data_IF_790407851522
#
_entry.id   IF_790407851522
#
_cell.length_a   1.000
_cell.length_b   1.000
_cell.length_c   1.000
_cell.angle_alpha   90.00
_cell.angle_beta   90.00
_cell.angle_gamma   90.00
#
_symmetry.space_group_name_H-M   'P 1'
#
loop_
_entity.id
_entity.type
_entity.pdbx_description
1 polymer ?
#
# COMPACT_ATOMS: atom_id res chain seq x y z
N UNK A 1 -14.87 -28.90 -20.53
CA UNK A 1 -13.65 -28.06 -19.97
C UNK A 1 -12.88 -28.77 -19.02
N UNK A 2 -11.48 -28.44 -18.86
CA UNK A 2 -11.30 -29.15 -17.96
C UNK A 2 -11.31 -28.66 -15.91
N UNK A 3 -11.70 -29.38 -15.37
CA UNK A 3 -12.51 -29.20 -13.99
C UNK A 3 -10.88 -28.50 -13.59
N UNK A 4 -10.90 -27.14 -12.60
CA UNK A 4 -10.39 -26.35 -11.87
C UNK A 4 -9.42 -27.20 -11.39
N UNK A 5 -7.96 -26.97 -11.30
CA UNK A 5 -7.03 -27.86 -10.23
C UNK A 5 -7.28 -27.55 -8.97
N UNK A 6 -7.76 -28.48 -8.39
CA UNK A 6 -7.62 -27.92 -6.73
C UNK A 6 -6.71 -27.97 -5.95
N UNK A 7 -5.20 -28.09 -6.47
CA UNK A 7 -3.82 -28.09 -6.14
C UNK A 7 -3.90 -27.05 -4.97
N UNK A 8 -4.43 -25.55 -5.07
CA UNK A 8 -4.49 -24.44 -4.01
C UNK A 8 -5.08 -24.80 -2.90
N UNK A 9 -6.47 -25.54 -2.91
CA UNK A 9 -7.25 -26.04 -1.36
C UNK A 9 -6.15 -27.01 -0.76
N UNK A 10 -5.51 -27.76 -1.59
CA UNK A 10 -4.88 -29.04 -0.85
C UNK A 10 -3.57 -28.53 0.00
N UNK A 11 -2.74 -27.47 -0.79
CA UNK A 11 -1.92 -26.57 -0.27
C UNK A 11 -2.12 -26.25 0.68
N UNK A 12 -3.63 -25.04 0.79
CA UNK A 12 -3.99 -24.79 2.41
C UNK A 12 -4.11 -25.86 3.05
N UNK A 13 -4.50 -26.56 2.87
CA UNK A 13 -4.99 -27.96 3.86
C UNK A 13 -3.81 -28.16 4.82
N UNK A 14 -3.02 -28.75 4.00
CA UNK A 14 -1.56 -29.22 3.96
C UNK A 14 -0.75 -28.46 5.21
N UNK A 15 -0.38 -27.21 4.66
CA UNK A 15 0.03 -26.13 5.46
C UNK A 15 -0.60 -25.71 6.97
N UNK A 16 -1.94 -25.43 6.91
CA UNK A 16 -2.73 -25.38 8.23
C UNK A 16 -3.24 -26.96 9.02
N UNK A 17 -2.59 -27.84 8.62
CA UNK A 17 -2.32 -29.23 9.07
C UNK A 17 -1.54 -29.88 9.77
N UNK A 18 -0.27 -29.26 9.32
CA UNK A 18 1.00 -29.63 9.53
C UNK A 18 1.52 -29.48 10.91
N UNK A 19 1.31 -28.33 11.50
CA UNK A 19 1.65 -28.61 13.16
C UNK A 19 1.08 -29.76 13.71
N UNK A 20 -0.47 -29.74 13.39
CA UNK A 20 -1.71 -30.68 14.70
C UNK A 20 -1.07 -31.88 14.19
N UNK A 21 -1.14 -32.68 12.71
CA UNK A 21 -1.21 -33.78 12.04
C UNK A 21 0.25 -34.04 11.66
N UNK A 22 1.61 -34.10 12.07
CA UNK A 22 2.60 -34.30 11.42
C UNK A 22 2.83 -35.76 11.23
N UNK A 23 2.07 -36.65 11.65
CA UNK A 23 2.53 -38.15 11.73
C UNK A 23 1.19 -39.20 10.77
N UNK A 24 0.29 -37.98 10.60
CA UNK A 24 -0.53 -38.85 9.65
C UNK A 24 -1.43 -37.80 8.53
N UNK A 25 -0.17 -36.41 8.44
CA UNK A 25 -0.97 -35.29 7.67
C UNK A 25 -1.61 -35.52 6.07
N UNK A 26 -1.07 -36.75 5.33
CA UNK A 26 -2.02 -37.34 4.42
C UNK A 26 -2.98 -38.24 4.32
N UNK A 27 -3.07 -38.44 4.76
CA UNK A 27 -4.43 -39.21 5.83
C UNK A 27 -5.53 -37.98 6.12
N UNK A 28 -5.19 -37.79 6.81
CA UNK A 28 -6.31 -36.58 7.70
C UNK A 28 -6.76 -35.47 6.68
N UNK A 29 -5.49 -34.89 5.83
CA UNK A 29 -6.27 -34.09 4.20
C UNK A 29 -6.25 -34.93 3.43
N UNK A 30 -6.57 -36.20 2.54
CA UNK A 30 -7.29 -37.01 2.39
C UNK A 30 -8.08 -36.79 2.54
N UNK A 31 -9.07 -37.62 3.50
CA UNK A 31 -10.30 -37.81 4.27
C UNK A 31 -10.57 -36.34 4.50
N UNK A 32 -10.64 -35.16 4.59
CA UNK A 32 -10.94 -33.98 5.02
C UNK A 32 -11.40 -33.38 3.83
N UNK A 33 -10.79 -33.72 2.28
CA UNK A 33 -11.09 -32.67 1.26
C UNK A 33 -11.98 -33.98 0.41
N UNK A 34 -12.04 -35.54 0.65
CA UNK A 34 -12.29 -36.48 -0.40
C UNK A 34 -11.72 -36.77 -1.52
N UNK A 35 -10.26 -36.92 -1.16
CA UNK A 35 -9.05 -36.84 -2.35
C UNK A 35 -8.50 -38.37 -2.07
N UNK A 36 -7.98 -38.98 -3.07
CA UNK A 36 -6.99 -40.39 -2.97
C UNK A 36 -5.89 -39.93 -1.74
N UNK A 37 -5.41 -40.32 -0.85
CA UNK A 37 -4.12 -40.41 -0.65
C UNK A 37 -2.87 -40.12 -1.39
N UNK A 38 -3.03 -40.59 -2.44
CA UNK A 38 -1.84 -40.51 -3.95
C UNK A 38 -2.01 -39.11 -4.21
N UNK A 39 -3.30 -38.45 -4.16
CA UNK A 39 -3.36 -37.33 -4.87
C UNK A 39 -2.64 -36.51 -3.91
N UNK A 40 -2.76 -36.73 -2.69
CA UNK A 40 -2.58 -35.81 -1.67
C UNK A 40 -1.07 -35.91 -1.45
N UNK A 41 -0.08 -37.17 -1.89
CA UNK A 41 1.32 -37.48 -1.75
C UNK A 41 1.91 -36.84 -2.50
N UNK A 42 1.35 -36.61 -4.08
CA UNK A 42 1.69 -35.83 -5.42
C UNK A 42 1.91 -34.14 -4.72
N UNK A 43 1.02 -33.98 -4.09
CA UNK A 43 1.07 -32.32 -3.57
C UNK A 43 2.51 -32.24 -2.61
N UNK A 44 2.29 -33.02 -1.47
CA UNK A 44 3.45 -32.85 -0.48
C UNK A 44 4.73 -33.00 -0.74
N UNK A 45 5.12 -33.95 -1.77
CA UNK A 45 6.14 -33.88 -2.38
C UNK A 45 6.81 -32.38 -3.33
N UNK A 46 5.59 -31.84 -3.71
CA UNK A 46 5.26 -30.89 -4.08
C UNK A 46 5.96 -29.68 -3.44
N UNK A 47 5.13 -29.54 -2.10
CA UNK A 47 5.94 -28.69 -0.78
C UNK A 47 6.53 -29.07 -0.59
N UNK A 48 7.93 -30.02 -0.49
CA UNK A 48 8.71 -30.84 0.63
C UNK A 48 9.66 -29.98 -0.23
N UNK A 49 10.00 -30.59 -2.15
CA UNK A 49 10.62 -29.95 -2.92
C UNK A 49 10.73 -28.57 -3.14
N UNK A 50 9.65 -27.71 -2.64
CA UNK A 50 9.72 -26.15 -2.81
C UNK A 50 10.04 -25.48 -1.52
N UNK A 51 10.27 -26.31 -0.35
CA UNK A 51 10.49 -25.55 0.87
C UNK A 51 9.70 -25.40 1.75
N UNK A 52 8.20 -25.57 1.74
CA UNK A 52 6.81 -25.06 2.63
C UNK A 52 6.98 -25.95 3.83
N UNK A 53 7.40 -27.89 3.33
CA UNK A 53 7.20 -28.70 4.38
C UNK A 53 8.65 -29.23 4.27
N UNK A 54 8.89 -29.75 5.55
CA UNK A 54 10.16 -30.94 5.43
C UNK A 54 9.71 -32.17 5.80
N UNK A 55 10.11 -33.22 5.52
CA UNK A 55 9.59 -34.26 5.64
C UNK A 55 11.21 -35.29 6.24
N UNK A 56 10.59 -35.99 7.10
CA UNK A 56 11.96 -36.70 8.10
C UNK A 56 11.35 -38.13 7.88
N UNK A 57 11.86 -38.86 7.82
CA UNK A 57 11.63 -40.61 7.79
C UNK A 57 11.23 -41.06 6.04
N UNK A 58 11.47 -42.04 6.19
CA UNK A 58 11.15 -42.70 4.88
C UNK A 58 9.53 -43.94 4.82
N UNK A 59 9.23 -44.62 5.36
CA UNK A 59 8.21 -45.32 6.06
C UNK A 59 7.11 -44.76 6.76
N UNK A 60 7.68 -44.10 7.85
CA UNK A 60 6.85 -43.57 8.96
C UNK A 60 7.26 -42.13 9.04
N UNK A 61 6.58 -41.38 7.23
CA UNK A 61 7.21 -39.75 7.77
C UNK A 61 6.67 -39.18 8.40
N UNK A 62 7.39 -38.52 9.30
CA UNK A 62 7.00 -36.94 10.05
C UNK A 62 7.48 -35.53 9.14
N UNK A 63 6.17 -34.72 8.97
CA UNK A 63 6.17 -33.89 8.25
C UNK A 63 6.32 -32.56 9.54
N UNK A 64 7.06 -31.58 8.90
CA UNK A 64 7.03 -30.19 9.88
C UNK A 64 6.82 -28.89 9.22
N UNK A 65 6.43 -27.79 9.53
CA UNK A 65 7.05 -26.63 8.38
C UNK A 65 8.02 -26.54 8.32
N UNK A 66 8.39 -26.13 6.97
CA UNK A 66 9.90 -26.02 6.23
C UNK A 66 10.26 -24.70 6.53
N UNK A 67 11.19 -23.86 5.70
CA UNK A 67 11.82 -22.69 5.99
C UNK A 67 10.88 -21.57 4.67
N UNK A 68 10.41 -21.72 3.83
CA UNK A 68 9.50 -21.49 3.52
C UNK A 68 7.82 -21.13 4.42
N UNK A 69 6.82 -20.00 3.74
CA UNK A 69 5.96 -19.91 4.14
C UNK A 69 4.68 -19.44 3.40
N UNK A 70 3.74 -20.29 3.60
CA UNK A 70 2.59 -19.73 2.76
C UNK A 70 1.64 -19.76 3.68
N UNK A 71 0.56 -19.00 3.41
CA UNK A 71 -0.73 -18.49 3.92
C UNK A 71 -1.68 -18.09 3.19
N UNK A 72 -3.32 -18.31 2.64
CA UNK A 72 -4.10 -18.07 2.23
C UNK A 72 -5.41 -18.35 2.92
N UNK A 73 -6.07 -17.70 3.29
CA UNK A 73 -7.16 -17.61 3.53
C UNK A 73 -7.91 -17.01 3.13
N UNK A 74 -9.44 -16.81 3.09
CA UNK A 74 -10.74 -15.54 3.02
C UNK A 74 -11.97 -16.15 4.21
N UNK A 75 -12.28 -14.66 4.66
CA UNK A 75 -12.83 -14.33 5.52
C UNK A 75 -14.33 -13.66 5.04
N UNK A 76 -15.35 -14.20 5.76
CA UNK A 76 -16.70 -13.24 5.89
C UNK A 76 -16.01 -12.17 6.61
N UNK A 77 -16.43 -10.47 5.77
CA UNK A 77 -15.81 -8.96 6.63
C UNK A 77 -16.51 -9.41 8.24
N UNK A 78 -17.57 -9.79 8.70
CA UNK A 78 -18.87 -9.20 9.58
C UNK A 78 -17.64 -10.20 10.41
N UNK A 79 -17.61 -9.71 12.05
CA UNK A 79 -16.77 -10.20 12.69
C UNK A 79 -15.48 -10.50 12.95
N UNK A 80 -15.03 -9.92 11.45
CA UNK A 80 -13.43 -9.95 11.63
C UNK A 80 -12.69 -9.07 12.39
N UNK A 81 -11.46 -9.08 13.01
CA UNK A 81 -10.91 -8.68 13.73
C UNK A 81 -9.36 -8.90 13.13
N UNK A 82 -8.63 -7.89 12.79
CA UNK A 82 -7.05 -7.45 12.49
C UNK A 82 -6.42 -8.60 13.67
N UNK A 83 -6.35 -8.12 14.73
CA UNK A 83 -5.34 -8.75 15.69
C UNK A 83 -5.77 -9.55 15.65
N UNK A 84 -6.67 -9.94 15.81
CA UNK A 84 -7.13 -12.01 15.79
C UNK A 84 -6.26 -12.87 14.60
N UNK A 85 -6.46 -12.43 13.99
CA UNK A 85 -5.93 -12.89 12.15
C UNK A 85 -4.73 -12.75 12.48
N UNK A 86 -3.96 -11.77 12.29
CA UNK A 86 -2.33 -11.43 12.97
C UNK A 86 -2.04 -12.46 13.52
N UNK A 87 -2.32 -12.22 15.27
CA UNK A 87 -1.97 -13.27 16.33
C UNK A 87 -1.83 -14.39 16.10
N UNK A 88 -3.07 -15.09 15.68
CA UNK A 88 -3.33 -16.27 15.48
C UNK A 88 -3.00 -17.09 14.26
N UNK A 89 -2.80 -16.81 13.08
CA UNK A 89 -2.86 -17.00 11.60
C UNK A 89 -1.53 -16.33 11.26
N UNK A 90 -0.75 -15.19 11.10
CA UNK A 90 0.55 -14.89 10.58
C UNK A 90 1.67 -14.98 11.34
N UNK A 91 1.52 -14.29 12.64
CA UNK A 91 3.08 -14.39 13.43
C UNK A 91 3.08 -15.29 13.47
N UNK A 92 2.64 -16.54 13.97
CA UNK A 92 3.57 -17.61 14.00
C UNK A 92 3.91 -18.13 13.12
N UNK A 93 3.93 -18.05 12.05
CA UNK A 93 4.44 -18.47 10.51
C UNK A 93 5.44 -17.50 10.58
N UNK A 94 5.82 -16.34 11.34
CA UNK A 94 6.98 -15.09 10.90
C UNK A 94 7.88 -15.46 12.21
N UNK A 95 7.76 -16.23 13.22
CA UNK A 95 8.73 -16.21 14.00
C UNK A 95 10.23 -16.17 14.03
N UNK A 96 10.84 -16.67 13.01
CA UNK A 96 12.10 -16.70 12.53
C UNK A 96 12.72 -15.52 11.41
N UNK A 97 11.22 -14.10 11.20
CA UNK A 97 11.94 -13.28 10.88
C UNK A 97 12.32 -12.13 11.74
N UNK A 98 13.51 -11.56 11.01
CA UNK A 98 14.17 -10.26 12.04
C UNK A 98 13.14 -9.40 12.53
N UNK A 99 13.22 -9.37 13.74
CA UNK A 99 11.96 -8.39 14.77
C UNK A 99 11.47 -6.94 13.79
N UNK A 100 12.27 -6.33 13.52
CA UNK A 100 12.50 -4.52 12.78
C UNK A 100 10.95 -5.29 11.80
N UNK A 101 11.50 -6.49 10.95
CA UNK A 101 10.87 -6.78 9.37
C UNK A 101 9.17 -7.23 9.91
N UNK A 102 9.17 -8.03 11.34
CA UNK A 102 8.07 -8.16 11.86
C UNK A 102 7.18 -7.42 12.23
N UNK A 103 7.37 -6.38 12.55
CA UNK A 103 7.11 -5.33 13.09
C UNK A 103 6.42 -4.28 12.17
N UNK A 104 7.01 -4.78 11.01
CA UNK A 104 6.27 -4.01 9.55
C UNK A 104 5.28 -4.59 8.77
N UNK A 105 5.99 -6.05 9.38
CA UNK A 105 4.59 -6.77 8.36
C UNK A 105 3.57 -6.88 9.23
N UNK A 106 3.56 -6.72 11.22
CA UNK A 106 2.23 -6.43 11.45
C UNK A 106 1.67 -5.40 11.08
N UNK A 107 2.08 -4.13 10.97
CA UNK A 107 1.66 -2.45 10.66
C UNK A 107 0.83 -2.84 9.37
N UNK A 108 1.39 -3.44 9.06
CA UNK A 108 1.30 -3.60 7.30
C UNK A 108 -0.39 -4.30 7.34
N UNK A 109 0.00 -5.69 7.19
CA UNK A 109 -1.11 -6.44 7.89
C UNK A 109 -2.24 -5.70 8.25
N UNK A 110 -2.08 -5.41 9.75
CA UNK A 110 -3.47 -4.42 10.23
C UNK A 110 -3.53 -3.27 10.09
N UNK A 111 -3.52 -2.96 9.50
CA UNK A 111 -3.58 -1.52 8.84
C UNK A 111 -4.73 -2.18 7.36
N UNK A 112 -4.10 -2.43 6.54
CA UNK A 112 -4.74 -3.10 5.37
C UNK A 112 -6.20 -3.99 5.98
N UNK A 113 -6.28 -4.51 6.68
CA UNK A 113 -7.13 -5.44 7.07
C UNK A 113 -8.30 -4.43 7.60
N UNK A 114 -7.94 -3.55 8.57
CA UNK A 114 -8.38 -2.57 8.92
C UNK A 114 -9.19 -1.75 7.84
N UNK A 115 -8.77 -0.96 6.94
CA UNK A 115 -9.65 -0.48 5.45
C UNK A 115 -10.23 -1.33 5.08
N UNK A 116 -9.71 -2.67 4.82
CA UNK A 116 -11.22 -3.32 3.98
C UNK A 116 -12.03 -4.01 5.24
N UNK A 117 -11.94 -3.88 6.52
CA UNK A 117 -13.47 -4.07 7.48
C UNK A 117 -13.93 -2.47 7.28
N UNK A 118 -13.28 -1.49 7.50
CA UNK A 118 -13.71 -0.38 7.98
C UNK A 118 -14.62 0.62 6.60
N UNK A 119 -13.56 0.37 5.54
CA UNK A 119 -13.59 1.49 4.21
C UNK A 119 -14.44 0.25 2.97
N UNK A 120 -13.77 -0.75 2.83
CA UNK A 120 -14.30 -1.66 1.20
C UNK A 120 -15.73 -1.52 1.35
N UNK A 121 -16.51 -1.72 2.50
CA UNK A 121 -18.11 -1.83 2.22
C UNK A 121 -18.17 -3.70 1.58
N UNK A 122 -17.37 -4.72 1.54
CA UNK A 122 -16.91 -5.87 1.22
C UNK A 122 -18.32 -6.44 2.03
N UNK A 123 -18.08 -8.04 1.39
CA UNK A 123 -18.88 -9.41 2.37
C UNK A 123 -17.81 -9.79 2.62
N UNK A 124 -16.64 -10.15 1.67
CA UNK A 124 -15.33 -11.19 2.16
C UNK A 124 -14.06 -10.15 2.09
N UNK A 125 -13.01 -10.94 3.11
CA UNK A 125 -11.79 -10.14 2.90
C UNK A 125 -10.55 -11.80 2.89
N UNK A 126 -9.86 -11.42 2.17
CA UNK A 126 -9.09 -12.15 1.37
C UNK A 126 -7.62 -12.03 1.81
N UNK A 127 -6.55 -12.83 2.42
CA UNK A 127 -5.86 -12.10 3.50
C UNK A 127 -4.47 -13.60 2.45
N UNK A 128 -3.49 -13.55 2.10
CA UNK A 128 -2.40 -14.12 1.43
C UNK A 128 -1.10 -13.26 2.30
N UNK A 129 -0.16 -14.84 3.08
CA UNK A 129 1.31 -14.39 3.23
C UNK A 129 2.17 -15.61 2.41
N UNK A 130 2.87 -14.93 1.42
CA UNK A 130 4.12 -15.67 1.24
C UNK A 130 5.40 -15.32 1.73
N UNK A 131 6.06 -16.32 2.43
CA UNK A 131 7.75 -16.02 2.60
C UNK A 131 8.25 -17.06 2.15
N UNK A 132 9.16 -16.76 1.40
CA UNK A 132 9.93 -17.30 0.18
C UNK A 132 11.29 -16.48 -0.51
N UNK A 133 12.53 -17.22 -0.59
CA UNK A 133 13.81 -16.89 -1.02
C UNK A 133 14.55 -15.36 -0.33
N UNK A 134 13.73 -15.57 1.10
CA UNK A 134 14.17 -14.35 1.65
C UNK A 134 13.70 -12.95 1.86
N UNK A 135 12.34 -13.10 1.00
CA UNK A 135 11.54 -12.22 0.81
C UNK A 135 10.08 -12.06 0.87
N UNK A 136 9.35 -11.83 1.99
CA UNK A 136 7.82 -11.56 3.12
C UNK A 136 7.12 -10.44 1.79
N UNK A 137 5.95 -11.61 1.01
CA UNK A 137 5.19 -10.85 0.66
C UNK A 137 3.36 -11.13 1.10
N UNK A 138 2.95 -10.40 1.47
CA UNK A 138 1.51 -10.18 2.25
C UNK A 138 0.42 -9.53 0.84
N UNK A 139 -0.95 -10.06 1.31
CA UNK A 139 -1.70 -9.76 0.12
C UNK A 139 -2.93 -9.32 0.68
N UNK A 140 -3.43 -8.04 0.85
CA UNK A 140 -5.05 -8.13 1.22
C UNK A 140 -5.82 -7.70 0.30
N UNK A 141 -7.14 -8.73 0.22
CA UNK A 141 -7.96 -8.50 -0.96
C UNK A 141 -9.49 -8.50 -0.51
N UNK A 142 -10.22 -7.44 -1.01
CA UNK A 142 -11.76 -7.32 -0.68
C UNK A 142 -12.97 -7.47 -2.02
N UNK A 143 -13.43 -7.81 -1.70
CA UNK A 143 -14.29 -7.91 -3.08
C UNK A 143 -15.21 -6.44 -2.81
N UNK A 144 -15.42 -5.36 -2.26
CA UNK A 144 -15.96 -4.39 -2.38
C UNK A 144 -16.14 -3.24 -3.08
N UNK A 145 -16.60 -2.15 -3.04
CA UNK A 145 -16.76 -0.83 -3.96
C UNK A 145 -15.42 -0.45 -4.99
N UNK A 146 -14.14 -1.01 -3.93
CA UNK A 146 -13.01 -0.45 -4.76
C UNK A 146 -12.26 1.26 -4.36
N UNK A 147 -11.14 1.08 -3.74
CA UNK A 147 -10.69 2.18 -2.96
C UNK A 147 -10.31 3.55 -3.85
N UNK A 148 -9.91 3.04 -5.48
CA UNK A 148 -10.38 4.41 -6.04
C UNK A 148 -11.60 5.40 -6.65
N UNK A 149 -12.40 4.25 -6.59
CA UNK A 149 -14.06 4.40 -7.05
C UNK A 149 -14.53 5.17 -5.62
N UNK A 150 -14.20 4.73 -4.71
CA UNK A 150 -14.72 5.06 -2.93
C UNK A 150 -14.09 6.81 -2.84
N UNK A 151 -12.76 6.80 -2.87
CA UNK A 151 -11.86 8.49 -2.68
C UNK A 151 -12.68 9.33 -3.93
N UNK A 152 -12.88 8.47 -5.21
CA UNK A 152 -13.09 10.06 -6.34
C UNK A 152 -14.66 10.29 -5.70
N UNK A 153 -15.27 9.51 -5.28
CA UNK A 153 -17.01 9.85 -5.04
C UNK A 153 -16.53 10.52 -3.46
N UNK A 154 -16.08 10.30 -2.77
CA UNK A 154 -15.81 11.28 -1.41
C UNK A 154 -15.51 12.58 -1.52
N UNK A 155 -14.89 12.56 -2.82
CA UNK A 155 -13.92 13.93 -3.08
C UNK A 155 -14.28 14.50 -4.47
N UNK A 156 -15.62 14.51 -5.03
CA UNK A 156 -16.12 14.64 -6.64
C UNK A 156 -14.86 14.55 -6.92
N UNK A 157 -14.45 13.80 -7.36
CA UNK A 157 -13.04 13.90 -8.56
C UNK A 157 -13.74 14.00 -9.68
N UNK A 158 -12.94 14.19 -11.35
CA UNK A 158 -13.67 13.69 -12.29
C UNK A 158 -13.06 12.96 -12.82
N UNK A 159 -11.91 11.92 -12.36
CA UNK A 159 -11.58 11.04 -12.83
C UNK A 159 -10.86 9.80 -11.55
N UNK A 160 -11.16 8.78 -11.42
CA UNK A 160 -10.65 7.60 -10.28
C UNK A 160 -8.83 8.20 -10.18
N UNK A 161 -8.84 8.05 -11.36
CA UNK A 161 -6.86 8.35 -11.40
C UNK A 161 -6.41 9.29 -10.67
N UNK A 162 -6.82 10.44 -10.32
CA UNK A 162 -6.91 11.71 -9.27
C UNK A 162 -6.72 10.77 -7.75
N UNK A 163 -7.69 10.20 -7.57
CA UNK A 163 -7.87 8.98 -6.11
C UNK A 163 -6.12 9.20 -5.71
N UNK A 164 -5.61 8.48 -6.68
CA UNK A 164 -3.96 8.43 -6.52
C UNK A 164 -3.19 9.72 -5.96
N UNK A 165 -3.36 11.06 -6.15
CA UNK A 165 -2.83 12.01 -5.65
C UNK A 165 -3.19 12.24 -4.83
N UNK A 166 -4.59 11.89 -4.20
CA UNK A 166 -5.45 12.14 -3.01
C UNK A 166 -4.58 11.18 -1.85
N UNK A 167 -4.06 9.92 -2.16
CA UNK A 167 -3.75 8.84 -1.60
C UNK A 167 -2.12 9.20 -0.92
N UNK A 168 -1.39 9.96 -1.93
CA UNK A 168 -0.20 10.09 -1.99
C UNK A 168 -0.25 11.29 -1.04
N UNK A 169 -1.03 12.14 -0.34
CA UNK A 169 -0.70 13.06 0.18
C UNK A 169 -0.79 12.57 1.35
N UNK A 170 -1.88 11.85 1.91
CA UNK A 170 -2.07 11.07 3.09
C UNK A 170 -2.66 11.79 3.79
N UNK A 171 -3.21 11.83 5.05
CA UNK A 171 -4.65 12.78 5.87
C UNK A 171 -5.74 12.37 4.97
N UNK A 172 -5.99 11.40 4.87
CA UNK A 172 -7.54 11.30 3.91
C UNK A 172 -7.96 10.43 4.14
N UNK A 173 -9.46 10.61 5.58
CA UNK A 173 -10.34 9.85 5.71
C UNK A 173 -11.93 9.51 5.21
N UNK A 174 -12.58 8.70 4.56
CA UNK A 174 -14.09 8.86 4.97
C UNK A 174 -15.02 9.13 6.30
N UNK A 175 -14.46 8.70 7.32
CA UNK A 175 -14.52 8.61 8.44
C UNK A 175 -13.73 9.06 9.49
N UNK A 176 -13.25 10.75 9.56
CA UNK A 176 -12.29 11.37 10.55
C UNK A 176 -12.58 10.83 11.77
N UNK A 177 -13.63 10.67 12.70
CA UNK A 177 -13.65 10.31 13.98
C UNK A 177 -13.12 9.23 14.29
N UNK A 178 -13.11 7.91 13.52
CA UNK A 178 -12.31 6.82 13.78
C UNK A 178 -11.23 6.49 13.30
N UNK A 179 -10.71 7.41 12.39
CA UNK A 179 -9.36 7.24 11.69
C UNK A 179 -8.59 8.30 11.16
N UNK A 180 -7.58 8.15 11.50
CA UNK A 180 -6.09 9.19 10.92
C UNK A 180 -6.44 9.72 9.49
N UNK A 181 -6.72 8.55 9.02
CA UNK A 181 -5.98 8.66 7.49
C UNK A 181 -4.81 8.43 6.71
N UNK A 182 -3.81 8.03 7.78
CA UNK A 182 -2.26 8.06 7.58
C UNK A 182 -1.93 6.25 7.49
N UNK A 183 -3.04 5.19 7.74
CA UNK A 183 -2.58 3.95 7.60
C UNK A 183 -1.56 3.69 6.01
N UNK A 184 -2.51 3.74 5.05
CA UNK A 184 -2.47 3.85 3.46
C UNK A 184 -0.47 4.51 3.45
N UNK A 185 -0.60 5.92 3.79
CA UNK A 185 0.15 6.64 3.28
C UNK A 185 2.21 5.60 4.28
N UNK A 186 1.62 5.73 5.58
CA UNK A 186 2.54 4.91 6.13
C UNK A 186 3.03 3.71 5.76
N UNK A 187 2.52 2.44 5.50
CA UNK A 187 2.35 1.56 5.23
C UNK A 187 2.90 0.92 3.76
N UNK A 188 2.85 2.42 2.88
CA UNK A 188 3.26 2.23 1.56
C UNK A 188 5.13 2.43 1.71
N UNK A 189 5.05 4.02 2.38
CA UNK A 189 6.61 3.40 2.88
C UNK A 189 6.89 2.89 3.69
N UNK A 190 6.42 1.55 4.28
CA UNK A 190 7.38 0.34 4.95
C UNK A 190 7.91 -0.56 4.23
N UNK A 191 7.22 -0.87 3.25
CA UNK A 191 7.85 -2.09 1.87
C UNK A 191 8.72 -1.36 0.98
N UNK A 192 9.31 -2.55 0.64
CA UNK A 192 10.22 -2.27 -0.57
C UNK A 192 9.57 -2.39 -1.78
N UNK A 193 8.52 -2.60 -1.84
CA UNK A 193 6.87 -2.91 -2.87
C UNK A 193 5.65 -2.70 -2.33
N UNK A 194 5.17 -1.85 -2.55
CA UNK A 194 3.70 -2.02 -1.80
C UNK A 194 2.73 -1.36 -3.54
N UNK A 195 1.64 -2.39 -3.66
CA UNK A 195 0.94 -1.91 -4.72
C UNK A 195 -0.95 -2.29 -4.42
N UNK A 196 -1.31 -1.04 -5.00
CA UNK A 196 -2.89 -1.27 -4.96
C UNK A 196 -3.52 -1.22 -6.25
N UNK A 197 -3.84 -2.64 -6.29
CA UNK A 197 -5.02 -2.59 -7.54
C UNK A 197 -6.49 -2.86 -7.51
N UNK A 198 -7.29 -1.61 -7.94
CA UNK A 198 -8.39 -1.69 -8.04
C UNK A 198 -9.16 -1.02 -9.30
N UNK A 199 -10.56 -1.40 -10.02
CA UNK A 199 -10.96 -0.62 -10.64
C UNK A 199 -10.31 -0.74 -12.10
N UNK A 200 -9.40 -1.37 -12.29
CA UNK A 200 -8.90 -1.84 -13.75
C UNK A 200 -7.36 -1.03 -13.30
N UNK A 201 -7.36 -0.04 -12.47
CA UNK A 201 -6.35 0.95 -11.90
C UNK A 201 -4.78 0.12 -10.92
N UNK A 202 -3.82 0.27 -11.11
CA UNK A 202 -2.60 -0.48 -10.70
C UNK A 202 -1.73 0.47 -10.16
N UNK A 203 -1.70 1.13 -8.67
CA UNK A 203 -0.77 2.42 -7.85
C UNK A 203 0.52 1.09 -7.69
N UNK A 204 1.60 1.63 -8.03
CA UNK A 204 2.50 0.98 -7.46
C UNK A 204 3.91 1.76 -7.23
N UNK A 205 4.30 1.79 -5.69
CA UNK A 205 5.04 2.29 -5.00
C UNK A 205 6.39 1.32 -4.76
N UNK A 206 7.29 1.67 -5.53
CA UNK A 206 8.66 1.05 -5.26
C UNK A 206 9.45 1.62 -4.60
N UNK A 207 10.20 1.39 -3.73
CA UNK A 207 11.51 2.13 -2.73
C UNK A 207 12.69 1.67 -3.93
N UNK A 208 13.14 3.53 -3.71
CA UNK A 208 14.77 3.34 -4.60
C UNK A 208 14.24 3.57 -5.91
N UNK A 209 13.40 3.17 -6.40
CA UNK A 209 12.91 3.53 -7.82
C UNK A 209 12.17 4.97 -8.17
N UNK A 210 11.62 5.39 -7.08
CA UNK A 210 11.12 7.03 -6.91
C UNK A 210 10.29 7.54 -7.69
N UNK A 211 9.47 6.22 -7.80
CA UNK A 211 8.29 6.45 -9.01
C UNK A 211 7.03 5.81 -8.34
N UNK A 212 5.91 6.32 -7.93
CA UNK A 212 4.46 5.94 -7.82
C UNK A 212 3.81 6.05 -9.13
N UNK A 213 4.09 4.68 -10.27
CA UNK A 213 2.98 4.40 -11.04
C UNK A 213 2.08 4.68 -10.93
N UNK A 214 0.96 4.56 -11.72
CA UNK A 214 -0.78 4.61 -11.90
C UNK A 214 -0.76 3.56 -13.52
N UNK A 215 -1.02 2.55 -13.62
CA UNK A 215 -1.41 2.36 -15.05
C UNK A 215 -2.99 1.41 -15.30
N UNK A 216 -3.14 1.14 -15.92
CA UNK A 216 -4.41 0.68 -16.37
C UNK A 216 -4.08 -1.10 -16.84
N UNK A 217 -4.83 -1.97 -16.59
CA UNK A 217 -4.53 -3.34 -16.65
C UNK A 217 -5.58 -3.85 -17.09
N UNK A 218 -6.14 -4.23 -18.38
CA UNK A 218 -6.93 -4.93 -18.81
C UNK A 218 -7.61 -6.68 -17.86
N UNK A 219 -8.41 -6.74 -17.81
CA UNK A 219 -8.80 -8.02 -17.72
C UNK A 219 -8.68 -8.36 -15.69
N UNK A 220 -8.48 -7.35 -15.00
CA UNK A 220 -8.32 -7.28 -13.68
C UNK A 220 -9.90 -7.04 -13.69
N UNK A 221 -10.30 -7.58 -12.04
CA UNK A 221 -11.53 -7.29 -11.42
C UNK A 221 -11.93 -5.75 -11.08
N UNK A 222 -13.39 -5.64 -12.00
CA UNK A 222 -13.78 -3.89 -11.58
C UNK A 222 -13.97 -3.98 -10.44
N UNK A 223 -14.17 -4.66 -9.36
CA UNK A 223 -14.78 -4.63 -7.94
C UNK A 223 -13.87 -4.78 -7.38
N UNK A 224 -13.45 -4.38 -5.70
CA UNK A 224 -12.53 -4.66 -4.77
C UNK A 224 -11.14 -3.64 -4.65
N UNK A 225 -10.78 -4.15 -3.82
CA UNK A 225 -9.17 -3.64 -4.00
C UNK A 225 -8.03 -4.96 -3.45
N UNK A 226 -6.99 -4.90 -4.43
CA UNK A 226 -5.80 -5.76 -3.54
C UNK A 226 -5.43 -4.80 -3.26
N UNK A 227 -4.19 -5.15 -2.30
CA UNK A 227 -3.56 -4.36 -1.78
C UNK A 227 -2.30 -5.86 -1.43
N UNK A 228 -1.00 -5.38 -2.25
CA UNK A 228 0.15 -5.81 -2.28
C UNK A 228 1.43 -5.53 -1.83
N UNK A 229 2.11 -5.95 -0.40
CA UNK A 229 3.14 -5.60 -0.07
C UNK A 229 3.92 -6.81 0.22
N UNK A 230 5.24 -6.12 -0.18
CA UNK A 230 6.50 -7.13 -0.29
C UNK A 230 8.02 -6.18 0.55
N UNK A 231 8.48 -7.10 1.35
CA UNK A 231 9.70 -6.46 1.91
C UNK A 231 11.00 -7.83 2.20
N UNK A 232 12.23 -7.57 1.81
CA UNK A 232 13.11 -8.44 1.87
C UNK A 232 13.06 -8.66 3.77
N UNK A 233 13.43 -9.56 3.98
CA UNK A 233 13.84 -9.83 5.55
C UNK A 233 15.29 -9.92 5.75
N UNK A 234 15.86 -9.52 4.79
CA UNK A 234 17.09 -8.36 5.31
C UNK A 234 17.12 -6.90 5.35
N UNK A 235 15.75 -6.71 5.02
CA UNK A 235 15.75 -4.79 5.20
C UNK A 235 16.03 -4.39 7.35
N UNK A 236 16.92 -3.30 6.73
CA UNK A 236 17.29 -2.83 8.45
C UNK A 236 16.55 -1.45 8.06
N UNK A 237 15.30 -1.73 7.76
CA UNK A 237 14.25 -0.62 7.95
C UNK A 237 13.88 -0.44 9.37
N UNK A 238 12.98 0.15 10.23
CA UNK A 238 12.29 -0.06 10.67
C UNK A 238 11.49 1.34 10.78
N UNK A 239 9.76 0.60 11.68
CA UNK A 239 8.50 1.24 11.32
C UNK A 239 8.90 2.84 12.15
N UNK A 240 9.35 2.85 13.29
CA UNK A 240 10.25 4.15 13.71
C UNK A 240 10.47 4.98 12.15
N UNK A 241 11.42 4.80 12.35
CA UNK A 241 12.63 5.74 11.19
C UNK A 241 11.72 6.24 9.92
N UNK A 242 10.49 5.31 9.05
CA UNK A 242 9.37 5.78 8.62
C UNK A 242 8.49 6.78 9.19
N UNK A 243 8.13 7.04 10.32
CA UNK A 243 7.63 7.69 10.90
C UNK A 243 8.84 8.87 11.63
N UNK A 244 9.17 8.80 11.49
CA UNK A 244 10.20 10.30 12.34
C UNK A 244 10.68 10.85 10.98
N UNK A 245 10.29 10.57 9.74
CA UNK A 245 11.08 11.09 8.36
C UNK A 245 9.48 11.60 8.19
N UNK A 246 8.32 11.06 8.80
CA UNK A 246 7.23 12.57 8.18
C UNK A 246 6.73 13.15 9.55
N UNK A 247 7.29 13.33 10.39
CA UNK A 247 7.16 13.96 12.44
C UNK A 247 7.50 15.48 11.82
N UNK A 248 7.01 15.75 12.64
CA UNK A 248 7.35 17.11 12.53
C UNK A 248 8.48 17.55 13.59
N UNK A 249 9.23 16.84 14.13
CA UNK A 249 10.96 16.72 15.31
C UNK A 249 10.17 15.72 16.35
N UNK A 250 11.39 15.57 17.02
CA UNK A 250 11.21 14.66 18.15
C UNK A 250 10.42 14.67 19.10
N UNK A 251 9.78 15.95 19.40
CA UNK A 251 8.93 16.53 20.25
C UNK A 251 7.57 16.70 20.13
N UNK A 252 6.87 16.63 18.58
CA UNK A 252 5.44 16.70 18.28
C UNK A 252 5.64 15.50 17.21
N UNK A 253 5.00 14.34 17.89
CA UNK A 253 4.67 12.88 16.69
C UNK A 253 3.67 13.03 15.88
N UNK A 254 3.61 14.58 15.26
CA UNK A 254 2.17 14.70 14.33
C UNK A 254 2.74 14.13 12.73
N UNK A 255 2.24 14.15 12.19
CA UNK A 255 2.44 13.55 10.54
C UNK A 255 2.15 15.38 10.24
N UNK A 256 3.08 15.91 10.14
CA UNK A 256 3.13 17.34 9.44
C UNK A 256 3.77 17.53 8.17
N UNK A 257 4.71 16.78 7.86
CA UNK A 257 5.21 16.80 6.16
C UNK A 257 4.64 15.22 5.31
N UNK A 258 4.58 15.80 4.43
CA UNK A 258 3.74 15.72 3.26
C UNK A 258 4.75 15.14 1.63
N UNK A 259 4.83 14.39 0.86
CA UNK A 259 5.26 14.50 -0.12
C UNK A 259 4.46 13.89 -1.48
N UNK A 260 4.17 15.54 -2.45
CA UNK A 260 3.28 15.27 -3.29
C UNK A 260 3.90 15.35 -4.61
N UNK A 261 3.85 14.21 -5.22
CA UNK A 261 4.28 13.57 -6.52
C UNK A 261 3.70 14.54 -7.78
N UNK A 262 3.93 15.90 -8.28
CA UNK A 262 3.36 17.18 -9.18
C UNK A 262 2.87 16.13 -10.24
N UNK A 263 3.92 15.33 -10.57
CA UNK A 263 3.10 14.13 -12.02
C UNK A 263 2.01 13.75 -11.81
N UNK A 264 1.10 13.47 -10.46
CA UNK A 264 0.27 12.85 -10.26
C UNK A 264 -1.34 13.97 -10.61
N UNK A 265 -1.42 15.28 -10.67
CA UNK A 265 -1.38 16.08 -11.00
C UNK A 265 -2.14 15.89 -12.42
N UNK A 266 -1.31 15.40 -13.48
CA UNK A 266 -1.96 15.25 -15.08
C UNK A 266 -2.43 14.20 -15.09
N UNK A 267 -3.08 14.53 -16.37
CA UNK A 267 -4.42 13.41 -16.53
C UNK A 267 -4.15 13.40 -17.87
N UNK A 268 -4.10 11.89 -18.35
CA UNK A 268 -3.57 11.75 -19.53
C UNK A 268 -2.52 12.57 -20.10
N UNK A 269 -2.60 12.59 -21.28
CA UNK A 269 -1.34 13.32 -22.17
C UNK A 269 -0.85 14.66 -20.89
N UNK A 270 -1.73 15.51 -20.35
CA UNK A 270 -2.02 16.57 -20.34
C UNK A 270 -0.33 18.01 -19.59
N UNK A 271 0.03 18.84 -20.01
CA UNK A 271 0.46 19.17 -19.71
C UNK A 271 0.35 20.24 -17.86
N UNK A 272 1.05 20.70 -16.91
CA UNK A 272 0.62 21.07 -15.90
C UNK A 272 0.94 22.34 -15.96
N UNK A 273 -0.43 22.88 -16.94
CA UNK A 273 -0.82 24.58 -17.20
C UNK A 273 -1.67 25.49 -16.83
N UNK A 274 -2.78 24.91 -16.06
CA UNK A 274 -3.69 25.74 -15.99
C UNK A 274 -3.66 25.70 -13.93
N UNK A 275 -4.70 26.85 -13.59
CA UNK A 275 -4.81 27.05 -12.56
C UNK A 275 -5.68 26.03 -11.77
N UNK A 276 -6.73 25.38 -12.77
CA UNK A 276 -7.31 24.56 -11.95
C UNK A 276 -6.73 22.96 -11.81
N UNK A 277 -5.81 23.05 -12.57
CA UNK A 277 -4.57 21.93 -11.85
C UNK A 277 -3.80 21.99 -10.95
N UNK A 278 -3.19 23.62 -10.81
CA UNK A 278 -2.57 23.48 -9.23
C UNK A 278 -3.44 23.54 -8.16
N UNK A 279 -4.67 24.09 -8.15
CA UNK A 279 -5.48 23.80 -6.88
C UNK A 279 -5.96 22.64 -6.93
N UNK A 280 -6.26 21.67 -7.62
CA UNK A 280 -6.15 20.51 -7.37
C UNK A 280 -4.98 19.64 -6.38
N UNK A 281 -3.57 20.08 -7.38
CA UNK A 281 -2.56 19.07 -6.49
C UNK A 281 -2.62 19.94 -5.15
N UNK A 282 -3.09 21.06 -4.95
CA UNK A 282 -3.27 22.09 -3.85
C UNK A 282 -4.12 21.28 -2.47
N UNK A 283 -4.98 20.79 -3.03
CA UNK A 283 -6.34 20.28 -2.33
C UNK A 283 -5.55 19.66 -1.20
N UNK A 284 -6.22 19.70 0.16
CA UNK A 284 -5.71 19.57 0.99
C UNK A 284 -4.32 19.46 2.25
N UNK A 285 -3.74 20.17 1.24
CA UNK A 285 -2.04 20.33 1.64
C UNK A 285 -2.09 21.48 2.66
N UNK A 286 -2.95 22.00 2.68
CA UNK A 286 -2.99 22.96 4.10
C UNK A 286 -2.94 22.33 5.43
N UNK A 287 -3.14 20.91 5.51
CA UNK A 287 -2.87 20.26 6.58
C UNK A 287 -1.58 19.90 7.07
N UNK A 288 -0.60 20.32 6.40
CA UNK A 288 0.63 19.43 6.31
C UNK A 288 1.42 21.34 6.73
N UNK A 289 2.60 20.79 7.67
CA UNK A 289 3.51 22.25 8.00
C UNK A 289 4.65 22.34 6.70
N UNK A 290 4.78 20.88 6.08
CA UNK A 290 6.07 20.80 5.18
C UNK A 290 5.37 20.13 3.73
N UNK A 291 5.07 20.70 3.15
CA UNK A 291 4.62 20.03 1.26
C UNK A 291 5.85 20.11 0.79
N UNK A 292 6.55 18.66 0.93
CA UNK A 292 6.97 18.91 -0.49
C UNK A 292 7.02 18.28 -2.27
N UNK A 293 7.17 19.22 -2.76
CA UNK A 293 6.36 19.29 -4.06
C UNK A 293 7.43 18.57 -4.92
N UNK A 294 7.06 17.23 -5.65
CA UNK A 294 8.05 16.22 -5.93
C UNK A 294 8.14 16.23 -7.65
N UNK A 295 8.81 17.49 -8.51
CA UNK A 295 8.61 17.24 -9.76
C UNK A 295 9.29 16.46 -10.97
N UNK A 296 10.02 15.73 -9.79
CA UNK A 296 10.28 13.79 -10.95
C UNK A 296 9.08 14.09 -11.77
N UNK A 297 9.90 13.85 -13.49
CA UNK A 297 9.27 13.67 -14.79
C UNK A 297 7.87 14.64 -15.06
N UNK A 298 8.08 15.41 -14.48
CA UNK A 298 8.06 16.99 -15.09
C UNK A 298 8.89 17.76 -15.57
N UNK A 299 8.35 18.04 -16.90
CA UNK A 299 9.50 18.69 -17.75
C UNK A 299 9.03 20.12 -17.75
N UNK A 300 7.96 20.16 -17.96
CA UNK A 300 7.52 21.67 -17.90
C UNK A 300 5.65 21.85 -17.15
N UNK A 301 5.78 23.58 -16.57
CA UNK A 301 4.49 23.67 -16.03
C UNK A 301 4.36 25.37 -16.49
N UNK A 302 3.10 25.70 -16.81
CA UNK A 302 2.77 26.88 -17.41
C UNK A 302 2.49 27.79 -15.98
N UNK A 303 2.64 29.21 -16.49
CA UNK A 303 3.02 30.75 -15.73
C UNK A 303 1.64 30.00 -14.64
N UNK A 304 0.36 30.15 -15.53
CA UNK A 304 -1.00 30.14 -14.46
C UNK A 304 -0.90 29.03 -13.49
N UNK A 305 -0.12 28.14 -13.38
CA UNK A 305 0.03 27.05 -12.49
C UNK A 305 1.21 27.15 -11.74
N UNK A 306 2.37 27.59 -11.78
CA UNK A 306 3.52 28.21 -10.72
C UNK A 306 2.79 29.25 -9.87
N UNK A 307 1.70 30.13 -10.91
CA UNK A 307 1.72 31.01 -10.07
C UNK A 307 0.45 30.76 -8.99
N UNK A 308 -0.22 29.77 -9.33
CA UNK A 308 -1.45 29.28 -8.20
C UNK A 308 -0.69 28.59 -7.14
N UNK A 309 0.39 28.30 -7.09
CA UNK A 309 0.85 27.35 -6.14
C UNK A 309 2.15 28.18 -5.19
N UNK A 310 3.06 28.70 -6.17
CA UNK A 310 4.02 29.55 -4.99
C UNK A 310 3.80 31.18 -4.88
N UNK A 311 2.59 31.38 -5.14
CA UNK A 311 2.24 33.05 -4.56
C UNK A 311 0.71 32.85 -4.14
N UNK A 312 -0.61 32.83 -5.23
CA UNK A 312 -1.21 32.37 -4.44
C UNK A 312 -1.83 31.14 -3.33
N UNK A 313 -1.64 30.60 -3.10
CA UNK A 313 -1.57 29.54 -2.09
C UNK A 313 -0.64 29.83 -1.12
N UNK A 314 0.71 29.93 -1.54
CA UNK A 314 1.71 30.48 -0.56
C UNK A 314 1.48 31.70 0.09
N UNK A 315 0.47 32.57 -0.25
CA UNK A 315 0.33 33.83 0.42
C UNK A 315 -1.14 33.71 1.36
N UNK A 316 -1.80 32.99 0.67
CA UNK A 316 -3.24 32.07 1.45
C UNK A 316 -2.69 31.36 2.82
N UNK A 317 -1.65 30.34 2.83
CA UNK A 317 -1.31 29.90 3.89
C UNK A 317 0.40 29.62 4.09
N UNK A 318 0.58 31.30 4.79
CA UNK A 318 1.86 31.31 5.31
C UNK A 318 2.89 30.47 6.09
N UNK A 319 1.71 29.60 6.87
CA UNK A 319 2.12 28.34 8.41
C UNK A 319 2.28 27.11 7.42
N UNK A 320 2.39 27.19 5.63
CA UNK A 320 2.87 25.84 5.17
C UNK A 320 4.16 25.87 4.28
N UNK A 321 5.03 25.64 4.99
CA UNK A 321 6.60 25.32 3.97
C UNK A 321 6.20 25.12 2.26
N UNK A 322 6.12 25.22 1.69
CA UNK A 322 6.40 24.42 0.20
C UNK A 322 8.23 24.51 -0.26
N UNK A 323 8.22 22.90 -0.61
CA UNK A 323 9.43 23.01 -0.66
C UNK A 323 9.36 21.84 -2.32
N UNK A 324 9.82 22.59 -3.45
CA UNK A 324 10.16 22.06 -4.35
C UNK A 324 10.95 21.39 -4.69
N UNK A 325 11.51 19.98 -5.21
CA UNK A 325 12.45 18.81 -5.10
C UNK A 325 12.25 18.53 -7.14
N UNK A 326 13.85 17.85 -7.15
CA UNK A 326 13.69 17.47 -8.58
C UNK A 326 13.35 18.51 -9.83
N UNK A 327 13.20 19.60 -9.70
CA UNK A 327 12.28 20.08 -10.69
C UNK A 327 13.73 20.63 -11.65
N UNK A 328 13.23 20.47 -12.77
CA UNK A 328 14.34 20.70 -13.76
C UNK A 328 14.52 22.50 -14.24
N UNK A 329 15.59 22.71 -14.39
CA UNK A 329 15.80 24.45 -14.99
C UNK A 329 14.41 25.31 -15.59
N UNK A 330 13.62 24.41 -16.39
CA UNK A 330 12.41 25.01 -17.07
C UNK A 330 11.53 25.88 -15.86
N UNK A 331 11.31 24.39 -14.94
CA UNK A 331 10.12 24.41 -13.58
C UNK A 331 10.66 25.95 -13.13
N UNK A 332 11.94 25.40 -12.47
CA UNK A 332 13.08 25.99 -11.52
C UNK A 332 12.74 27.68 -12.05
N UNK A 333 12.52 28.32 -13.39
CA UNK A 333 11.99 29.17 -14.03
C UNK A 333 10.73 29.98 -13.41
N UNK A 334 10.04 29.24 -14.04
CA UNK A 334 8.59 29.51 -13.81
C UNK A 334 8.06 29.24 -11.97
N UNK A 335 8.94 28.77 -11.18
CA UNK A 335 8.85 28.68 -9.95
C UNK A 335 9.01 30.04 -9.29
N UNK A 336 10.46 30.53 -9.66
CA UNK A 336 10.60 31.56 -9.53
C UNK A 336 10.54 32.99 -9.36
N UNK A 337 9.74 32.65 -10.57
CA UNK A 337 8.79 34.00 -11.17
C UNK A 337 7.48 34.42 -10.49
N UNK A 338 6.94 33.14 -9.49
CA UNK A 338 5.86 33.33 -9.26
C UNK A 338 6.40 33.95 -7.55
N UNK A 339 7.51 33.10 -7.09
CA UNK A 339 8.26 33.95 -5.44
C UNK A 339 8.46 35.46 -5.72
N UNK A 340 9.00 35.51 -6.76
CA UNK A 340 9.12 36.65 -6.92
C UNK A 340 7.89 37.70 -7.01
N UNK A 341 7.05 37.59 -7.88
CA UNK A 341 6.22 38.41 -7.53
C UNK A 341 5.26 38.27 -6.60
N UNK A 342 5.13 37.33 -5.59
CA UNK A 342 4.80 37.05 -4.40
C UNK A 342 5.76 37.86 -3.50
N UNK A 343 6.85 38.49 -3.37
CA UNK A 343 7.30 39.19 -2.42
C UNK A 343 7.67 40.33 -3.01
N UNK A 344 7.22 40.42 -3.81
CA UNK A 344 7.58 42.13 -4.34
C UNK A 344 5.95 42.74 -4.15
N UNK A 345 4.70 41.69 -4.01
CA UNK A 345 3.86 42.00 -3.66
C UNK A 345 3.52 42.13 -1.39
N UNK A 346 4.23 41.57 -1.11
CA UNK A 346 4.56 41.31 0.38
C UNK A 346 5.14 42.37 0.82
N UNK A 347 5.77 43.29 0.27
CA UNK A 347 6.78 44.18 0.52
C UNK A 347 6.06 46.35 0.46
N UNK A 348 4.90 45.40 -0.15
CA UNK A 348 3.93 47.22 -0.05
C UNK A 348 3.05 46.59 0.99
N UNK A 349 3.54 47.23 1.97
CA UNK A 349 3.13 47.73 3.17
C UNK A 349 1.68 48.58 2.49
N UNK A 350 0.44 48.02 2.49
CA UNK A 350 -0.83 48.81 2.66
C UNK A 350 -0.89 50.52 2.91
N UNK A 351 -0.49 51.13 2.23
CA UNK A 351 -0.59 52.68 2.22
C UNK A 351 -2.08 52.72 1.71
N UNK A 352 -2.95 52.38 2.96
CA UNK A 352 -4.36 52.55 2.96
C UNK A 352 -4.63 52.37 4.51
#
# INVERSE_FOLDING_TARGET
>A
MARPSRSAEIDAALLQAVATHPRDLVGMVAAQLGLSGARVSIQVRKLVAEGYLRKDGTTRPVYTMGHNRRFWQRYPREGLTEDTLWSAQLSPLLRDVPRNVLDIAHHGATEMINNAIDHSEATHVGVHMELRDNELLMMIADDGVGIFRKIARALELPDERLALLELSKGKFTTDPRNHSGEGVFFTSRMFDRFQIMSGGLVFSHEEGHGKDVLFDVDGMPKEGTVVSMGISTGSVRTVKQVFDEFSSGPDEYAFAKTVVPVRLAQVGDENLISRSQAKRLMQRVDRFRHVVLDFSDVTTIGQAFADEIFRVFARAHPEVELVPVHAVPEVQQMIRRAEVTRDYDGGQLSLL
#
